data_IF_531673606313
#
_entry.id   IF_531673606313
#
_cell.length_a   1.000
_cell.length_b   1.000
_cell.length_c   1.000
_cell.angle_alpha   90.00
_cell.angle_beta   90.00
_cell.angle_gamma   90.00
#
_symmetry.space_group_name_H-M   'P 1'
#
loop_
_entity.id
_entity.type
_entity.pdbx_description
1 polymer ?
#
# COMPACT_ATOMS: atom_id res chain seq x y z
N UNK A 1 -2.72 0.50 7.99
CA UNK A 1 -2.12 -0.42 7.07
C UNK A 1 -3.58 -0.79 6.50
N UNK A 2 -3.57 -1.31 5.12
CA UNK A 2 -4.58 -1.72 4.37
C UNK A 2 -4.65 -0.83 2.53
N UNK A 3 -5.80 -0.80 2.44
CA UNK A 3 -5.75 0.13 1.17
C UNK A 3 -6.03 0.91 0.73
N UNK A 4 -6.89 1.31 -0.36
CA UNK A 4 -7.15 2.29 -0.95
C UNK A 4 -8.45 3.29 -0.38
N UNK A 5 -9.04 2.93 0.60
CA UNK A 5 -10.06 2.97 1.40
C UNK A 5 -9.29 3.89 2.57
N UNK A 6 -8.41 2.96 3.64
CA UNK A 6 -7.57 3.45 4.09
C UNK A 6 -6.56 4.76 3.51
N UNK A 7 -6.08 4.98 2.12
CA UNK A 7 -5.20 5.31 1.89
C UNK A 7 -5.75 6.81 2.00
N UNK A 8 -7.17 6.98 1.64
CA UNK A 8 -7.79 8.40 1.24
C UNK A 8 -8.66 8.69 2.52
N UNK A 9 -8.91 7.45 3.38
CA UNK A 9 -9.82 7.54 4.86
C UNK A 9 -9.19 8.25 5.59
N UNK A 10 -8.02 8.12 6.30
CA UNK A 10 -6.96 8.01 7.58
C UNK A 10 -5.97 9.11 7.42
N UNK A 11 -6.71 10.69 7.21
CA UNK A 11 -5.77 11.79 7.39
C UNK A 11 -4.71 11.44 8.73
N UNK A 12 -3.55 11.10 8.65
CA UNK A 12 -2.48 11.25 9.39
C UNK A 12 -1.70 12.06 10.14
N UNK A 13 -1.62 13.56 9.52
CA UNK A 13 -1.76 14.66 10.13
C UNK A 13 -2.22 14.72 11.06
N UNK A 14 -4.07 14.88 10.82
CA UNK A 14 -4.80 15.36 11.79
C UNK A 14 -4.51 14.22 12.68
N UNK A 15 -4.32 12.96 12.84
CA UNK A 15 -4.66 12.03 13.80
C UNK A 15 -3.38 12.56 14.53
N UNK A 16 -2.36 12.77 13.75
CA UNK A 16 -1.40 12.96 14.70
C UNK A 16 -1.46 14.33 15.79
N UNK A 17 -2.03 15.40 14.85
CA UNK A 17 -2.40 16.34 16.16
C UNK A 17 -3.36 15.93 17.11
N UNK A 18 -4.24 14.95 16.69
CA UNK A 18 -5.33 14.82 17.68
C UNK A 18 -5.10 13.89 18.98
N UNK A 19 -4.28 12.92 18.34
CA UNK A 19 -3.85 12.18 19.63
C UNK A 19 -2.22 12.20 19.98
N UNK A 20 -1.70 13.62 19.52
CA UNK A 20 -0.21 14.00 20.29
C UNK A 20 0.43 12.51 19.96
N UNK A 21 0.41 11.58 19.02
CA UNK A 21 1.60 11.06 18.74
C UNK A 21 1.37 11.01 16.98
N UNK A 22 3.49 10.71 16.59
CA UNK A 22 3.58 10.37 15.27
C UNK A 22 2.74 9.36 14.85
N UNK A 23 1.99 9.59 13.70
CA UNK A 23 0.81 8.59 12.98
C UNK A 23 1.34 8.86 11.40
N UNK A 24 1.02 7.69 10.99
CA UNK A 24 2.05 7.65 9.50
C UNK A 24 0.82 6.35 8.70
N UNK A 25 0.09 6.94 7.71
CA UNK A 25 -0.45 5.83 6.75
C UNK A 25 0.05 5.08 6.04
N UNK A 26 0.11 3.90 6.07
CA UNK A 26 1.02 3.31 5.01
C UNK A 26 -0.38 2.35 4.24
N UNK A 27 -1.17 2.74 4.24
CA UNK A 27 -2.29 2.17 3.09
C UNK A 27 -1.68 2.11 1.55
N UNK A 28 -1.66 1.37 0.83
CA UNK A 28 -1.53 1.17 -0.59
C UNK A 28 -2.33 0.56 -1.70
N UNK A 29 -2.78 1.37 -2.46
CA UNK A 29 -3.74 1.11 -3.53
C UNK A 29 -3.85 -0.43 -3.92
N UNK A 30 -4.96 -1.24 -3.83
CA UNK A 30 -4.49 -2.59 -4.13
C UNK A 30 -3.87 -3.77 -2.90
N UNK A 31 -3.20 -2.78 -1.87
CA UNK A 31 -2.80 -3.58 -1.31
C UNK A 31 -3.63 -4.89 -0.49
N UNK A 32 -3.41 -5.87 -0.26
CA UNK A 32 -3.45 -7.43 0.27
C UNK A 32 -3.17 -7.61 1.96
N UNK A 33 -3.21 -8.58 2.40
CA UNK A 33 -2.81 -8.50 4.04
C UNK A 33 -1.42 -9.25 3.84
N UNK A 34 -0.86 -9.83 3.06
CA UNK A 34 0.16 -10.83 2.67
C UNK A 34 1.17 -8.75 2.35
N UNK A 35 0.89 -8.07 1.73
CA UNK A 35 1.64 -6.94 1.63
C UNK A 35 1.64 -6.35 2.86
N UNK A 36 0.63 -6.08 3.67
CA UNK A 36 0.40 -5.19 4.94
C UNK A 36 1.40 -5.98 5.95
N UNK A 37 1.37 -6.73 5.94
CA UNK A 37 2.34 -8.09 6.81
C UNK A 37 3.87 -7.67 6.55
N UNK A 38 4.00 -7.82 5.66
CA UNK A 38 5.83 -7.15 5.22
C UNK A 38 5.61 -5.93 5.26
N UNK A 39 5.07 -5.21 5.27
CA UNK A 39 5.13 -3.82 5.60
C UNK A 39 5.41 -3.42 6.71
N UNK A 40 4.21 -4.16 7.76
CA UNK A 40 4.74 -3.58 9.10
C UNK A 40 5.78 -4.86 9.69
N UNK A 41 6.28 -5.49 9.26
CA UNK A 41 7.23 -6.59 9.60
C UNK A 41 8.97 -4.90 9.32
N UNK A 42 8.73 -4.64 8.66
CA UNK A 42 9.69 -3.45 7.86
C UNK A 42 9.24 -2.58 8.57
N UNK A 43 8.23 -1.93 9.22
CA UNK A 43 8.41 -0.85 10.15
C UNK A 43 8.38 -0.85 11.30
N UNK A 44 8.60 -2.37 11.73
CA UNK A 44 8.78 -2.07 13.37
C UNK A 44 10.57 -2.58 13.38
N UNK A 45 10.97 -2.42 12.63
CA UNK A 45 13.28 -2.77 12.58
C UNK A 45 13.02 -1.00 12.97
N UNK A 46 12.52 -0.24 12.32
CA UNK A 46 12.92 1.40 12.54
C UNK A 46 11.79 2.05 13.61
N UNK A 47 11.05 1.60 14.19
CA UNK A 47 9.65 2.19 14.85
C UNK A 47 9.08 1.36 15.87
N UNK A 48 9.28 1.98 17.14
CA UNK A 48 8.65 0.94 18.23
C UNK A 48 7.00 1.44 18.28
N UNK A 49 6.24 1.05 17.12
CA UNK A 49 4.74 0.94 17.16
C UNK A 49 4.21 0.76 18.48
N UNK A 50 2.99 1.86 18.66
CA UNK A 50 1.84 1.29 20.19
C UNK A 50 1.13 0.47 19.78
N UNK A 51 0.38 1.30 18.71
CA UNK A 51 -1.31 1.15 17.97
C UNK A 51 -0.88 0.59 16.37
N UNK A 52 -1.45 -0.21 15.99
CA UNK A 52 -2.05 -0.17 14.50
C UNK A 52 -3.37 -0.69 13.75
N UNK A 53 -3.49 0.31 12.85
CA UNK A 53 -5.16 0.62 12.86
C UNK A 53 -4.92 -0.34 11.29
N UNK A 54 -6.05 -1.69 11.11
CA UNK A 54 -5.96 -2.61 10.21
C UNK A 54 -7.05 -2.72 9.24
N UNK A 55 -6.90 -1.39 8.10
CA UNK A 55 -8.26 -1.57 7.20
C UNK A 55 -8.58 -3.04 6.92
N UNK A 56 -9.34 -3.79 7.10
CA UNK A 56 -10.04 -4.56 6.33
C UNK A 56 -11.19 -4.69 5.41
N UNK A 57 -11.10 -4.68 4.00
CA UNK A 57 -11.96 -4.39 2.86
C UNK A 57 -12.14 -5.84 2.86
N UNK A 58 -13.71 -6.41 2.75
CA UNK A 58 -13.96 -7.62 2.66
C UNK A 58 -13.84 -7.94 1.15
N UNK A 59 -13.71 -6.50 -0.04
CA UNK A 59 -13.12 -7.23 -1.40
C UNK A 59 -11.60 -7.81 -1.40
N UNK A 60 -10.82 -8.04 -0.08
CA UNK A 60 -10.00 -8.84 -0.30
C UNK A 60 -9.99 -9.94 0.03
N UNK A 61 -11.21 -10.64 0.82
CA UNK A 61 -11.70 -11.88 0.45
C UNK A 61 -12.46 -12.59 -0.19
N UNK A 62 -12.31 -12.09 -0.99
CA UNK A 62 -13.55 -12.45 -2.15
C UNK A 62 -12.92 -12.19 -3.74
N UNK A 63 -12.33 -11.31 -3.76
CA UNK A 63 -11.83 -11.22 -5.54
C UNK A 63 -10.60 -11.71 -5.45
N UNK A 64 -10.09 -12.45 -6.85
CA UNK A 64 -8.96 -12.55 -6.93
C UNK A 64 -8.42 -11.92 -7.23
N UNK A 65 -6.67 -11.97 -6.77
CA UNK A 65 -5.70 -11.46 -6.90
C UNK A 65 -5.79 -10.98 -8.15
N UNK A 66 -5.40 -10.08 -8.95
CA UNK A 66 -4.64 -9.20 -10.00
C UNK A 66 -3.38 -8.13 -9.82
N UNK A 67 -2.46 -9.47 -9.75
CA UNK A 67 -1.03 -9.40 -9.33
C UNK A 67 -0.23 -9.08 -9.91
N UNK A 68 -0.04 -8.24 -11.13
CA UNK A 68 1.17 -8.11 -12.10
C UNK A 68 1.63 -6.73 -11.52
N UNK A 69 1.58 -5.77 -11.59
CA UNK A 69 1.47 -4.14 -11.30
C UNK A 69 2.06 -4.20 -9.72
N UNK A 70 0.91 -4.11 -8.79
CA UNK A 70 0.80 -3.57 -7.53
C UNK A 70 2.25 -4.34 -7.05
N UNK A 71 2.20 -5.29 -7.08
CA UNK A 71 3.52 -6.57 -6.08
C UNK A 71 4.79 -5.97 -7.17
N UNK A 72 4.81 -5.30 -7.98
CA UNK A 72 6.22 -4.60 -8.30
C UNK A 72 6.41 -3.12 -7.41
N UNK A 73 5.11 -2.34 -7.31
CA UNK A 73 4.98 -1.15 -6.59
C UNK A 73 5.82 -1.54 -5.30
N UNK A 74 4.91 -2.31 -4.62
CA UNK A 74 5.06 -2.93 -2.94
C UNK A 74 6.96 -3.62 -2.74
N UNK A 75 7.19 -4.27 -3.79
CA UNK A 75 8.55 -4.63 -4.11
C UNK A 75 9.65 -3.80 -4.12
N UNK A 76 9.41 -2.72 -5.20
CA UNK A 76 10.17 -1.60 -5.48
C UNK A 76 10.45 -0.82 -4.64
N UNK A 77 9.59 -0.27 -3.62
CA UNK A 77 9.27 0.78 -2.88
C UNK A 77 10.22 -0.01 -1.35
N UNK A 78 10.39 -1.00 -1.36
CA UNK A 78 11.24 -1.88 -0.17
C UNK A 78 12.92 -1.44 -0.37
N UNK A 79 13.89 -0.91 0.20
CA UNK A 79 15.73 -1.15 0.02
C UNK A 79 15.61 -2.69 0.99
N UNK A 80 17.47 -2.54 -0.13
CA UNK A 80 17.72 -3.83 0.02
C UNK A 80 17.29 -4.38 1.32
N UNK A 81 16.61 -5.65 1.97
CA UNK A 81 16.71 -5.89 3.31
C UNK A 81 15.68 -7.27 3.44
N UNK A 82 16.01 -8.30 4.09
CA UNK A 82 15.81 -9.33 4.22
C UNK A 82 14.03 -9.44 4.47
N UNK A 83 13.02 -8.37 4.74
CA UNK A 83 11.85 -8.67 4.44
C UNK A 83 11.37 -8.79 2.81
N UNK A 84 12.37 -7.93 1.92
CA UNK A 84 12.25 -7.41 0.70
C UNK A 84 12.45 -8.51 0.04
N UNK A 85 13.27 -9.77 0.81
CA UNK A 85 13.67 -10.81 -0.07
C UNK A 85 12.71 -11.92 0.47
N UNK A 86 11.93 -11.75 2.07
CA UNK A 86 10.81 -13.14 2.40
C UNK A 86 9.85 -12.28 0.89
N UNK A 87 9.07 -10.70 0.96
CA UNK A 87 8.59 -10.78 0.39
C UNK A 87 8.27 -10.99 -1.30
N UNK A 88 9.39 -11.44 -1.80
CA UNK A 88 10.14 -11.87 -3.14
C UNK A 88 9.39 -13.49 -3.63
N UNK A 89 10.05 -14.07 -2.25
CA UNK A 89 10.06 -15.37 -2.27
C UNK A 89 8.57 -15.73 -2.08
N UNK A 90 7.85 -15.14 -1.30
CA UNK A 90 6.24 -15.64 -1.00
C UNK A 90 5.61 -15.32 -2.02
N UNK A 91 5.82 -14.47 -3.11
CA UNK A 91 4.93 -14.67 -4.05
C UNK A 91 5.30 -14.21 -4.98
N UNK A 92 6.16 -13.26 -5.51
CA UNK A 92 7.41 -12.69 -6.63
C UNK A 92 7.42 -14.29 -7.39
N UNK A 93 8.57 -14.61 -6.61
CA UNK A 93 9.19 -15.54 -7.73
C UNK A 93 8.47 -17.09 -8.08
N UNK A 94 7.16 -16.92 -7.81
CA UNK A 94 6.17 -17.87 -8.42
C UNK A 94 5.31 -17.11 -9.37
N UNK A 95 5.23 -15.85 -9.25
CA UNK A 95 3.92 -15.40 -10.11
C UNK A 95 4.43 -14.34 -10.99
N UNK A 96 5.66 -13.61 -11.11
CA UNK A 96 6.14 -12.26 -11.66
C UNK A 96 7.63 -12.41 -11.47
N UNK A 97 8.22 -13.43 -11.35
CA UNK A 97 9.55 -12.98 -11.61
C UNK A 97 10.36 -12.29 -12.84
N UNK A 98 9.51 -12.52 -13.85
CA UNK A 98 10.33 -11.50 -15.20
C UNK A 98 10.18 -10.18 -14.82
N UNK A 99 9.71 -9.72 -14.29
CA UNK A 99 9.60 -8.05 -13.94
C UNK A 99 10.51 -7.59 -12.64
N UNK A 100 10.72 -8.70 -11.68
CA UNK A 100 11.78 -8.50 -11.10
C UNK A 100 13.24 -8.36 -11.66
N UNK A 101 13.85 -9.17 -12.39
CA UNK A 101 15.09 -9.36 -13.46
C UNK A 101 14.70 -8.35 -14.72
N UNK A 102 13.62 -8.09 -15.26
CA UNK A 102 13.56 -7.74 -16.14
C UNK A 102 12.88 -6.23 -15.88
N UNK A 103 12.94 -5.64 -15.36
CA UNK A 103 12.17 -4.28 -15.06
C UNK A 103 11.76 -3.29 -16.01
N UNK A 104 12.03 -2.94 -17.27
CA UNK A 104 11.63 -2.63 -18.32
C UNK A 104 10.48 -3.39 -19.13
N UNK A 105 10.26 -4.02 -18.47
CA UNK A 105 8.67 -5.36 -19.08
C UNK A 105 7.67 -4.46 -18.41
N UNK A 106 7.67 -3.99 -16.87
CA UNK A 106 6.90 -3.64 -16.34
C UNK A 106 6.29 -2.37 -16.65
N UNK A 107 7.48 -1.61 -17.08
CA UNK A 107 7.14 0.25 -17.36
C UNK A 107 7.14 -0.09 -19.39
N UNK A 108 7.18 -0.96 -19.73
CA UNK A 108 7.17 -0.49 -21.74
C UNK A 108 5.95 0.22 -21.67
N UNK A 109 4.96 0.01 -21.45
CA UNK A 109 4.06 1.03 -21.69
C UNK A 109 4.32 2.71 -21.45
N UNK A 110 5.25 3.07 -20.24
CA UNK A 110 5.97 4.18 -19.81
C UNK A 110 6.08 4.70 -21.28
N UNK A 111 6.95 4.07 -22.60
CA UNK A 111 8.24 4.65 -23.08
C UNK A 111 7.45 6.12 -23.86
N UNK A 112 6.65 6.48 -23.99
CA UNK A 112 5.47 7.69 -24.34
C UNK A 112 6.05 8.74 -23.24
N UNK A 113 6.26 8.84 -22.59
CA UNK A 113 6.07 9.03 -21.16
C UNK A 113 7.55 9.89 -20.38
N UNK A 114 8.67 8.43 -21.19
CA UNK A 114 10.05 8.81 -20.64
C UNK A 114 10.51 9.99 -20.55
N UNK A 115 10.41 10.73 -21.68
CA UNK A 115 10.83 12.40 -21.16
C UNK A 115 10.39 13.26 -20.69
N UNK A 116 8.80 13.24 -20.90
CA UNK A 116 8.41 14.03 -19.56
C UNK A 116 8.94 13.28 -17.99
N UNK A 117 9.15 12.40 -17.86
CA UNK A 117 9.61 11.19 -16.76
C UNK A 117 10.92 12.19 -16.25
N UNK A 118 11.85 12.01 -17.13
CA UNK A 118 12.97 12.37 -17.05
C UNK A 118 12.92 13.89 -16.67
N UNK A 119 12.50 14.82 -17.04
CA UNK A 119 12.01 16.26 -16.95
C UNK A 119 12.12 16.45 -15.70
N UNK A 120 10.94 15.75 -15.20
CA UNK A 120 10.10 15.61 -13.84
C UNK A 120 11.15 15.83 -12.47
N UNK A 121 11.88 14.63 -13.28
CA UNK A 121 12.98 13.92 -11.78
C UNK A 121 14.39 14.95 -11.61
N UNK A 122 14.59 15.52 -12.85
CA UNK A 122 15.74 16.42 -12.48
C UNK A 122 14.72 17.99 -12.09
N UNK A 123 13.69 18.22 -11.66
CA UNK A 123 13.25 18.91 -11.04
C UNK A 123 13.23 19.20 -9.74
N UNK A 124 13.11 20.48 -9.34
CA UNK A 124 13.74 20.77 -7.92
C UNK A 124 12.17 19.88 -7.12
N UNK A 125 11.00 20.82 -7.69
CA UNK A 125 10.06 19.67 -7.15
C UNK A 125 9.93 18.32 -7.17
N UNK A 126 10.72 17.61 -7.94
CA UNK A 126 10.61 16.06 -7.29
C UNK A 126 12.03 15.59 -6.38
N UNK A 127 12.61 16.43 -6.79
CA UNK A 127 13.76 16.60 -5.43
C UNK A 127 13.77 16.62 -4.14
N UNK A 128 13.17 17.91 -4.16
CA UNK A 128 12.25 18.10 -2.54
C UNK A 128 10.81 17.33 -2.40
N UNK A 129 10.65 16.73 -2.88
CA UNK A 129 9.46 15.52 -2.30
C UNK A 129 8.25 16.54 -2.47
N UNK A 130 8.44 17.31 -3.01
CA UNK A 130 6.51 18.74 -3.20
C UNK A 130 5.72 17.82 -3.38
N UNK A 131 4.82 18.25 -2.85
CA UNK A 131 3.62 17.23 -3.21
C UNK A 131 2.56 17.31 -4.58
N UNK A 132 3.08 18.46 -4.90
CA UNK A 132 2.66 18.76 -6.24
C UNK A 132 3.36 17.92 -7.50
N UNK A 133 4.03 17.21 -6.98
CA UNK A 133 5.03 16.44 -7.94
C UNK A 133 4.61 14.56 -7.79
N UNK A 134 4.12 14.41 -5.85
CA UNK A 134 3.49 13.16 -5.96
C UNK A 134 2.16 13.06 -6.30
N UNK A 135 1.58 14.05 -6.20
CA UNK A 135 -0.14 13.69 -6.82
C UNK A 135 -0.21 13.03 -8.02
N UNK A 136 -0.96 11.74 -7.80
CA UNK A 136 -1.12 11.00 -9.08
C UNK A 136 -2.35 11.63 -10.34
N UNK A 137 -2.80 12.58 -9.85
CA UNK A 137 -3.62 13.19 -11.22
C UNK A 137 -3.84 14.64 -10.53
N UNK A 138 -5.26 15.23 -11.36
CA UNK A 138 -5.51 16.34 -10.73
C UNK A 138 -6.40 16.34 -9.90
N UNK A 139 -6.97 15.18 -9.39
CA UNK A 139 -7.94 14.92 -8.33
C UNK A 139 -7.26 14.56 -6.75
N UNK A 140 -6.31 13.98 -7.06
CA UNK A 140 -5.65 13.67 -5.84
C UNK A 140 -4.64 14.53 -5.22
N UNK A 141 -4.34 14.45 -3.89
CA UNK A 141 -3.12 15.91 -4.09
C UNK A 141 -2.41 14.86 -2.40
N UNK A 142 -0.96 14.63 -2.42
CA UNK A 142 -0.70 14.04 -1.39
C UNK A 142 -0.43 15.46 -0.25
N UNK A 143 -1.01 14.57 0.42
CA UNK A 143 -0.55 15.67 1.54
C UNK A 143 0.25 15.32 2.99
N UNK A 144 1.40 14.32 2.62
CA UNK A 144 2.62 13.71 3.41
C UNK A 144 1.84 12.74 4.28
N UNK A 145 3.04 12.20 5.23
CA UNK A 145 2.71 10.94 5.85
C UNK A 145 2.00 9.86 5.61
N UNK A 146 1.89 9.44 3.95
CA UNK A 146 1.15 8.72 3.54
C UNK A 146 -0.55 8.95 3.00
N UNK A 147 -1.02 10.10 3.55
CA UNK A 147 -2.45 10.60 3.07
C UNK A 147 -2.34 10.99 2.04
N UNK A 148 -3.57 10.51 1.15
CA UNK A 148 -4.11 11.40 -0.20
C UNK A 148 -5.55 12.01 -0.14
N UNK A 149 -5.19 13.33 -0.29
CA UNK A 149 -6.65 13.93 -0.25
C UNK A 149 -7.64 13.93 -1.57
N UNK A 150 -8.60 13.55 -1.97
CA UNK A 150 -9.15 13.39 -2.98
C UNK A 150 -10.91 14.20 -3.03
N UNK A 151 -10.50 15.85 -3.80
CA UNK A 151 -11.01 16.83 -4.34
C UNK A 151 -12.30 16.11 -5.24
N UNK A 152 -12.54 15.34 -6.01
CA UNK A 152 -13.36 14.59 -7.05
C UNK A 152 -14.65 13.64 -5.98
N UNK A 153 -16.13 14.39 -5.68
CA UNK A 153 -16.98 13.41 -5.28
C UNK A 153 -17.47 12.71 -6.36
N UNK A 154 -17.48 11.28 -6.34
CA UNK A 154 -17.96 10.17 -7.35
C UNK A 154 -19.46 10.20 -7.16
N UNK A 155 -19.54 10.15 -8.06
CA UNK A 155 -21.00 10.17 -8.10
C UNK A 155 -21.57 8.84 -7.78
N UNK A 156 -22.34 8.58 -7.01
CA UNK A 156 -22.92 7.14 -6.61
C UNK A 156 -23.16 6.26 -7.49
N UNK A 157 -22.08 5.57 -8.04
CA UNK A 157 -22.17 4.77 -8.83
C UNK A 157 -22.94 3.56 -7.94
N UNK A 158 -24.27 2.94 -8.19
CA UNK A 158 -25.06 2.02 -8.31
C UNK A 158 -23.96 0.75 -8.43
N UNK A 159 -23.12 0.45 -7.26
CA UNK A 159 -22.30 -0.95 -7.66
C UNK A 159 -23.25 -1.61 -6.57
N UNK A 160 -23.69 -2.91 -7.18
CA UNK A 160 -24.33 -4.19 -6.64
C UNK A 160 -23.23 -4.30 -5.25
N UNK A 161 -23.99 -4.23 -4.43
CA UNK A 161 -23.28 -5.10 -2.96
C UNK A 161 -22.66 -6.10 -3.25
N UNK A 162 -21.65 -6.41 -2.97
CA UNK A 162 -20.76 -7.75 -2.89
C UNK A 162 -21.83 -8.58 -2.35
N UNK A 163 -22.17 -9.51 -2.59
CA UNK A 163 -22.65 -10.85 -1.57
C UNK A 163 -21.82 -11.30 -0.78
N UNK A 164 -21.76 -11.45 0.87
CA UNK A 164 -20.95 -11.84 1.38
C UNK A 164 -20.91 -13.04 1.20
N UNK A 165 -20.10 -14.41 0.84
CA UNK A 165 -19.96 -15.75 0.48
C UNK A 165 -19.05 -16.31 1.56
N UNK A 166 -19.07 -17.12 2.78
CA UNK A 166 -18.01 -17.47 3.40
C UNK A 166 -16.93 -18.62 3.19
N UNK A 167 -17.88 -19.11 2.20
CA UNK A 167 -17.74 -20.01 1.27
C UNK A 167 -16.77 -19.46 0.59
N UNK A 168 -16.34 -19.09 -0.45
CA UNK A 168 -15.40 -18.14 -1.41
C UNK A 168 -14.50 -17.12 -0.92
N UNK A 169 -14.20 -17.20 0.78
CA UNK A 169 -13.22 -16.43 1.50
C UNK A 169 -11.77 -17.17 0.85
N UNK A 170 -10.72 -16.54 0.27
CA UNK A 170 -9.65 -16.61 0.21
C UNK A 170 -8.72 -16.67 2.13
N UNK A 171 -8.11 -17.91 1.92
CA UNK A 171 -8.02 -18.64 3.20
C UNK A 171 -6.14 -17.89 3.17
N UNK A 172 -5.92 -17.42 2.26
CA UNK A 172 -4.13 -16.80 2.12
C UNK A 172 -4.90 -15.52 3.09
N UNK A 173 -5.65 -14.64 2.75
CA UNK A 173 -5.60 -13.47 3.57
C UNK A 173 -6.39 -13.54 4.95
N UNK A 174 -7.01 -14.40 4.96
CA UNK A 174 -7.21 -15.36 6.38
C UNK A 174 -6.21 -15.19 7.24
N UNK A 175 -5.36 -15.79 6.95
CA UNK A 175 -3.81 -16.55 7.57
C UNK A 175 -2.98 -15.23 7.73
N UNK A 176 -2.87 -14.22 7.03
CA UNK A 176 -2.04 -13.37 7.12
C UNK A 176 -2.89 -12.08 8.03
N UNK A 177 -4.18 -12.07 8.12
CA UNK A 177 -4.64 -11.36 9.06
C UNK A 177 -4.28 -11.87 10.62
N UNK A 178 -4.28 -13.46 10.51
CA UNK A 178 -3.87 -14.08 12.04
C UNK A 178 -2.33 -13.72 12.05
N UNK A 179 -1.45 -13.54 11.10
CA UNK A 179 0.09 -13.20 11.07
C UNK A 179 0.26 -11.59 11.69
N UNK A 180 -0.59 -10.89 10.91
CA UNK A 180 -0.48 -9.37 11.85
C UNK A 180 -1.12 -9.32 13.04
N UNK A 181 -2.24 -9.85 13.71
CA UNK A 181 -2.49 -9.76 14.98
C UNK A 181 -1.47 -10.75 15.77
N UNK A 182 -0.93 -11.99 15.53
CA UNK A 182 -0.09 -12.62 16.01
C UNK A 182 1.36 -11.39 16.03
N UNK A 183 1.88 -11.13 15.25
CA UNK A 183 3.30 -10.02 15.19
C UNK A 183 2.45 -8.52 15.87
N UNK A 184 1.63 -8.23 16.14
CA UNK A 184 1.20 -7.06 16.60
C UNK A 184 0.96 -7.61 18.25
N UNK A 185 0.21 -8.68 18.90
CA UNK A 185 0.77 -9.31 20.15
C UNK A 185 2.39 -9.59 20.23
N UNK A 186 2.84 -9.74 20.02
CA UNK A 186 4.01 -10.45 20.08
C UNK A 186 5.07 -9.02 20.60
N UNK A 187 4.66 -7.66 20.11
CA UNK A 187 5.36 -6.83 20.14
C UNK A 187 4.96 -6.14 21.16
N UNK A 188 3.65 -5.97 22.10
CA UNK A 188 2.83 -5.42 22.62
C UNK A 188 2.21 -4.19 22.05
N UNK A 189 1.78 -4.70 21.19
CA UNK A 189 1.20 -3.49 19.97
C UNK A 189 -0.32 -3.78 20.00
N UNK A 190 -0.91 -2.36 20.05
CA UNK A 190 -2.50 -2.58 20.19
C UNK A 190 -2.90 -2.97 18.62
N UNK A 191 -3.95 -3.54 18.48
CA UNK A 191 -4.24 -3.71 17.11
C UNK A 191 -5.78 -3.16 16.94
N UNK A 192 -6.41 -2.45 15.99
CA UNK A 192 -8.05 -1.74 15.99
C UNK A 192 -8.17 -2.23 14.30
#
# INVERSE_FOLDING_TARGET
LGASHGSYGFDSSKMSEELGMSTMNMCIGGEYMYDAYYILKYALKYKKLKTVILDLDYQYFVNQHDESILFNNVYNAYPACNEKFGYYMHKMAREEYRGTFLRWTNYWQCYKTVGKTIKLKQSDAYKNYSPEVVSMNKYDTYMGNGFVSRSKDYKKSTTSCLDWDENKLDSEEGEYVGKIVNLCRKNGINIV
#
